data_IF_133000538524
#
_entry.id   IF_133000538524
#
_cell.length_a   1.000
_cell.length_b   1.000
_cell.length_c   1.000
_cell.angle_alpha   90.00
_cell.angle_beta   90.00
_cell.angle_gamma   90.00
#
_symmetry.space_group_name_H-M   'P 1'
#
loop_
_entity.id
_entity.type
_entity.pdbx_description
1 polymer ?
#
# COMPACT_ATOMS: atom_id res chain seq x y z
N UNK A 1 11.67 6.83 -22.26
CA UNK A 1 12.34 7.87 -21.35
C UNK A 1 12.01 7.36 -20.15
N UNK A 2 12.93 6.57 -19.29
CA UNK A 2 13.00 5.84 -17.91
C UNK A 2 13.93 6.64 -16.97
N UNK A 3 13.64 7.57 -16.67
CA UNK A 3 14.62 8.61 -15.73
C UNK A 3 14.69 7.38 -14.49
N UNK A 4 15.80 7.77 -14.02
CA UNK A 4 16.24 7.43 -12.62
C UNK A 4 15.44 7.58 -11.63
N UNK A 5 14.73 6.56 -10.85
CA UNK A 5 14.52 6.60 -9.22
C UNK A 5 15.07 6.04 -8.57
N UNK A 6 16.44 6.40 -7.83
CA UNK A 6 17.49 5.92 -7.73
C UNK A 6 17.89 6.14 -5.96
N UNK A 7 16.74 6.83 -5.34
CA UNK A 7 17.02 7.20 -4.05
C UNK A 7 16.29 6.96 -3.00
N UNK A 8 15.05 6.19 -3.73
CA UNK A 8 14.02 6.39 -2.36
C UNK A 8 14.18 3.65 -2.45
N UNK A 9 14.45 3.55 -1.12
CA UNK A 9 14.93 2.19 -1.11
C UNK A 9 13.74 1.57 -0.40
N UNK A 10 12.61 1.09 -0.20
CA UNK A 10 11.32 1.31 0.20
C UNK A 10 11.95 -0.08 1.39
N UNK A 11 12.94 -0.60 1.03
CA UNK A 11 13.67 -2.25 2.27
C UNK A 11 14.02 -1.62 3.16
N UNK A 12 14.97 0.27 3.30
CA UNK A 12 15.45 0.32 4.19
C UNK A 12 14.78 0.66 5.97
N UNK A 13 13.11 0.23 5.89
CA UNK A 13 12.75 1.08 6.37
C UNK A 13 11.90 -0.90 7.21
N UNK A 14 12.20 -1.57 6.69
CA UNK A 14 11.96 -3.26 6.72
C UNK A 14 12.61 -3.51 8.25
N UNK A 15 12.64 -3.88 8.95
CA UNK A 15 13.46 -4.93 9.85
C UNK A 15 14.05 -5.96 9.03
N UNK A 16 15.35 -6.02 9.14
CA UNK A 16 15.72 -6.69 8.79
C UNK A 16 15.28 -8.84 8.27
N UNK A 17 14.98 -8.85 9.00
CA UNK A 17 13.95 -10.05 8.71
C UNK A 17 13.00 -10.01 7.57
N UNK A 18 11.71 -9.05 7.61
CA UNK A 18 10.91 -9.26 6.86
C UNK A 18 11.76 -8.55 5.46
N UNK A 19 12.47 -7.60 5.21
CA UNK A 19 13.13 -7.49 3.94
C UNK A 19 13.91 -8.88 3.21
N UNK A 20 14.36 -9.39 3.75
CA UNK A 20 14.79 -11.45 3.43
C UNK A 20 13.09 -11.77 3.25
N UNK A 21 12.39 -11.77 3.77
CA UNK A 21 11.31 -12.87 3.99
C UNK A 21 10.51 -12.12 1.89
N UNK A 22 10.46 -10.76 1.88
CA UNK A 22 10.02 -10.05 0.39
C UNK A 22 11.07 -10.03 -0.24
N UNK A 23 12.36 -10.35 -0.93
CA UNK A 23 13.58 -10.51 -1.73
C UNK A 23 13.37 -11.94 -1.81
N UNK A 24 12.97 -13.13 -0.94
CA UNK A 24 13.03 -14.45 -0.60
C UNK A 24 11.66 -14.65 -1.77
N UNK A 25 10.80 -13.98 -1.99
CA UNK A 25 9.38 -14.09 -2.42
C UNK A 25 8.60 -14.76 -0.86
N UNK A 26 8.91 -15.29 0.11
CA UNK A 26 8.00 -15.46 1.10
C UNK A 26 6.50 -14.95 1.16
N UNK A 27 5.73 -15.73 1.49
CA UNK A 27 4.42 -15.29 1.31
C UNK A 27 4.23 -14.43 2.99
N UNK A 28 4.31 -13.12 2.82
CA UNK A 28 3.57 -12.45 4.01
C UNK A 28 2.62 -12.45 4.46
N UNK A 29 2.34 -12.72 6.01
CA UNK A 29 0.57 -12.64 5.90
C UNK A 29 0.45 -11.76 7.20
N UNK A 30 -0.37 -10.91 6.67
CA UNK A 30 -1.60 -10.08 7.19
C UNK A 30 -1.50 -10.22 8.87
N UNK A 31 -1.32 -9.91 10.41
CA UNK A 31 -2.20 -10.39 11.53
C UNK A 31 -3.54 -10.91 11.97
N UNK A 32 -4.02 -10.63 10.38
CA UNK A 32 -5.30 -11.34 10.31
C UNK A 32 -5.12 -12.97 9.51
N UNK A 33 -3.92 -13.14 9.49
CA UNK A 33 -3.90 -14.44 8.93
C UNK A 33 -4.24 -14.12 7.37
N UNK A 34 -4.63 -13.31 6.64
CA UNK A 34 -4.79 -13.22 5.02
C UNK A 34 -3.42 -13.09 4.61
N UNK A 35 -3.23 -13.33 3.07
CA UNK A 35 -2.05 -13.32 2.40
C UNK A 35 -1.83 -11.73 2.09
N UNK A 36 -1.09 -10.59 2.25
CA UNK A 36 -0.56 -9.39 1.87
C UNK A 36 -0.12 -9.64 0.30
N UNK A 37 -1.27 -9.49 -0.47
CA UNK A 37 -1.17 -8.99 -1.89
C UNK A 37 -2.61 -8.48 -2.37
N UNK A 38 -2.96 -8.19 -3.29
CA UNK A 38 -3.47 -7.12 -4.09
C UNK A 38 -4.60 -7.92 -5.09
N UNK A 39 -4.00 -9.10 -5.41
CA UNK A 39 -4.63 -10.62 -6.55
C UNK A 39 -5.75 -11.06 -5.84
N UNK A 40 -7.18 -10.11 -6.34
CA UNK A 40 -8.41 -10.87 -5.74
C UNK A 40 -9.11 -9.65 -4.85
N UNK A 41 -8.15 -8.34 -4.42
CA UNK A 41 -8.72 -7.59 -3.71
C UNK A 41 -9.88 -6.88 -4.46
N UNK A 42 -10.88 -5.95 -4.34
CA UNK A 42 -11.90 -5.38 -4.97
C UNK A 42 -11.52 -3.90 -4.23
N UNK A 43 -12.15 -2.98 -5.78
CA UNK A 43 -12.08 -1.37 -5.81
C UNK A 43 -13.90 -1.70 -4.62
N UNK A 44 -13.85 -1.30 -3.50
CA UNK A 44 -14.81 -1.12 -2.59
C UNK A 44 -15.41 0.18 -2.78
N UNK A 45 -14.47 1.30 -3.28
CA UNK A 45 -15.40 2.63 -3.44
C UNK A 45 -15.05 3.03 -5.00
N UNK A 46 -15.93 3.64 -5.42
CA UNK A 46 -15.57 3.93 -7.01
C UNK A 46 -16.89 5.52 -6.71
N UNK A 47 -16.06 6.67 -6.66
CA UNK A 47 -16.81 7.42 -7.38
C UNK A 47 -16.57 8.19 -8.73
N UNK A 48 -17.68 8.16 -9.78
CA UNK A 48 -17.13 8.80 -10.74
C UNK A 48 -16.88 9.80 -11.17
N UNK A 49 -15.69 10.18 -11.92
CA UNK A 49 -15.12 11.65 -12.12
C UNK A 49 -14.65 12.19 -10.92
N UNK A 50 -14.47 10.88 -9.95
CA UNK A 50 -13.40 11.29 -8.93
C UNK A 50 -12.23 10.79 -8.13
N UNK A 51 -12.56 9.67 -7.49
CA UNK A 51 -11.61 8.66 -6.99
C UNK A 51 -12.38 7.16 -7.35
N UNK A 52 -11.06 6.11 -7.08
CA UNK A 52 -11.37 4.56 -7.02
C UNK A 52 -10.23 4.53 -5.95
N UNK A 53 -11.18 3.98 -4.89
CA UNK A 53 -10.39 3.30 -3.38
C UNK A 53 -10.34 2.03 -3.84
N UNK A 54 -9.13 1.08 -3.30
CA UNK A 54 -9.32 0.00 -2.98
C UNK A 54 -8.39 -0.40 -2.18
N UNK A 55 -7.68 -1.69 -2.78
CA UNK A 55 -6.55 -2.03 -1.32
C UNK A 55 -6.69 -2.86 -0.33
N UNK A 56 -7.65 -2.94 -0.13
CA UNK A 56 -9.16 -3.21 1.37
C UNK A 56 -8.68 -4.84 1.23
N UNK A 57 -7.36 -5.61 1.28
CA UNK A 57 -7.14 -7.35 1.92
C UNK A 57 -7.78 -8.02 2.39
N UNK A 58 -7.92 -7.33 3.85
CA UNK A 58 -8.48 -7.75 5.07
C UNK A 58 -9.91 -8.00 4.75
N UNK A 59 -11.12 -7.10 5.03
CA UNK A 59 -12.29 -7.17 4.90
C UNK A 59 -13.07 -6.84 3.41
N UNK A 60 -12.39 -6.31 2.99
CA UNK A 60 -13.13 -5.82 1.15
C UNK A 60 -13.87 -4.58 0.91
N UNK A 61 -14.06 -3.97 2.44
CA UNK A 61 -15.18 -3.01 2.22
C UNK A 61 -14.80 -1.83 3.18
N UNK A 62 -13.28 -1.54 3.12
CA UNK A 62 -12.65 -0.19 3.76
C UNK A 62 -12.66 -0.01 4.59
N UNK A 63 -12.86 -0.63 5.89
CA UNK A 63 -12.16 -0.55 7.10
C UNK A 63 -11.23 -1.79 7.49
N UNK A 64 -10.75 -2.67 6.78
CA UNK A 64 -9.34 -2.85 6.74
C UNK A 64 -8.28 -2.50 5.80
N UNK A 65 -7.04 -3.56 5.50
CA UNK A 65 -6.07 -3.03 4.93
C UNK A 65 -4.86 -3.27 5.89
N UNK A 66 -3.83 -3.94 5.63
CA UNK A 66 -2.38 -4.17 6.33
C UNK A 66 -1.19 -3.69 5.74
N UNK A 67 -0.62 -3.06 5.98
CA UNK A 67 0.97 -3.02 5.23
C UNK A 67 1.86 -4.04 5.81
N UNK A 68 3.03 -3.78 4.65
CA UNK A 68 3.79 -5.20 5.30
C UNK A 68 4.46 -4.53 6.48
N UNK A 69 4.58 -3.02 6.65
CA UNK A 69 5.41 -2.47 8.03
C UNK A 69 4.51 -2.97 8.91
N UNK A 70 3.22 -3.10 9.18
CA UNK A 70 2.38 -3.28 10.17
C UNK A 70 0.99 -2.60 9.63
N UNK A 71 0.12 -2.37 11.10
CA UNK A 71 -1.26 -1.75 10.77
C UNK A 71 -1.38 -0.27 10.48
N UNK A 72 -0.13 0.23 10.80
CA UNK A 72 -0.22 1.71 10.36
C UNK A 72 0.92 2.17 10.02
N UNK A 73 1.40 3.10 9.16
CA UNK A 73 2.77 3.96 8.58
C UNK A 73 2.55 5.35 8.68
N UNK A 74 3.82 5.92 8.94
CA UNK A 74 4.15 7.37 9.03
C UNK A 74 3.86 7.49 7.84
N UNK A 75 3.36 9.15 7.28
CA UNK A 75 3.19 9.57 6.10
C UNK A 75 4.63 10.12 5.57
N UNK A 76 4.25 9.68 4.62
CA UNK A 76 5.77 10.28 3.60
C UNK A 76 5.73 11.77 3.46
N UNK A 77 6.90 12.52 2.41
CA UNK A 77 6.76 13.81 2.11
C UNK A 77 5.26 13.99 0.99
N UNK A 78 4.43 15.03 1.83
CA UNK A 78 3.40 15.90 0.64
C UNK A 78 3.97 16.40 -0.24
N UNK A 79 5.38 16.51 -0.93
CA UNK A 79 5.61 17.13 -1.88
C UNK A 79 5.14 17.15 -3.07
N UNK A 80 4.49 15.66 -3.56
CA UNK A 80 3.47 15.27 -4.63
C UNK A 80 2.29 15.70 -4.28
N UNK A 81 1.76 16.64 -5.45
CA UNK A 81 0.22 16.95 -5.40
C UNK A 81 -0.76 16.19 -6.25
N UNK A 82 -1.89 15.97 -6.00
CA UNK A 82 -2.73 15.09 -6.93
C UNK A 82 -3.52 16.62 -8.01
N UNK A 83 -2.89 16.59 -8.78
CA UNK A 83 -2.87 17.57 -9.83
C UNK A 83 -3.82 17.33 -11.14
N UNK A 84 -3.52 15.90 -11.06
CA UNK A 84 -4.11 14.87 -12.68
C UNK A 84 -4.28 13.96 -12.22
N UNK A 85 -5.83 13.27 -13.60
CA UNK A 85 -6.27 11.89 -13.12
C UNK A 85 -5.16 11.17 -13.29
N UNK A 86 -5.20 9.71 -12.48
CA UNK A 86 -3.76 8.70 -13.03
C UNK A 86 -3.04 8.93 -11.60
N UNK A 87 -3.25 10.21 -10.76
CA UNK A 87 -2.60 9.77 -10.00
C UNK A 87 -2.71 8.79 -8.83
N UNK A 88 -1.96 8.07 -7.67
CA UNK A 88 -1.70 7.29 -6.93
C UNK A 88 -1.65 7.70 -5.93
N UNK A 89 -2.54 7.18 -4.61
CA UNK A 89 -2.03 8.00 -3.46
C UNK A 89 -2.74 6.98 -2.06
N UNK A 90 -2.27 6.90 -1.23
CA UNK A 90 -2.01 5.88 0.14
C UNK A 90 -4.22 7.10 0.69
N UNK A 91 -4.61 5.84 0.82
CA UNK A 91 -5.99 6.13 1.59
C UNK A 91 -5.86 6.21 3.32
N UNK A 92 -5.68 7.00 3.90
CA UNK A 92 -5.86 6.74 5.40
C UNK A 92 -6.76 7.28 6.06
N UNK A 93 -7.14 6.01 7.40
CA UNK A 93 -8.48 6.61 8.13
C UNK A 93 -8.26 7.33 9.47
N UNK A 94 -8.72 8.45 9.57
CA UNK A 94 -8.03 9.79 10.56
C UNK A 94 -8.94 8.57 11.74
N UNK A 95 -8.29 8.53 12.90
CA UNK A 95 -8.62 7.54 14.28
C UNK A 95 -8.65 9.07 14.71
#
# INVERSE_FOLDING_TARGET
MWEEYSEYDPLSFLPDDDTLDYVSGKKVTSTVGKPLHYKGSTFHCVVPGYVVHGGDITHRNGTGGESIYGPNFVDDNFLKKHIDPGILSTTKTST
#
